data_IF_769399342859
#
_entry.id   IF_769399342859
#
_cell.length_a   1.000
_cell.length_b   1.000
_cell.length_c   1.000
_cell.angle_alpha   90.00
_cell.angle_beta   90.00
_cell.angle_gamma   90.00
#
_symmetry.space_group_name_H-M   'P 1'
#
loop_
_entity.id
_entity.type
_entity.pdbx_description
1 polymer ?
#
# COMPACT_ATOMS: atom_id res chain seq x y z
N UNK A 1 68.88 44.52 6.50
CA UNK A 1 69.20 43.32 5.77
C UNK A 1 67.70 42.88 5.92
N UNK A 2 67.01 43.03 4.56
CA UNK A 2 66.02 43.19 3.83
C UNK A 2 65.83 41.76 3.45
N UNK A 3 64.90 40.43 3.53
CA UNK A 3 64.89 39.79 2.77
C UNK A 3 62.82 39.59 2.21
N UNK A 4 63.11 40.11 0.82
CA UNK A 4 62.04 40.19 0.43
C UNK A 4 61.69 38.53 -0.31
N UNK A 5 61.18 37.77 0.16
CA UNK A 5 60.54 36.60 -0.30
C UNK A 5 59.44 36.49 -1.65
N UNK A 6 59.74 36.51 -2.59
CA UNK A 6 58.81 36.60 -3.67
C UNK A 6 57.66 35.27 -3.79
N UNK A 7 56.39 35.47 -3.48
CA UNK A 7 55.84 34.36 -3.22
C UNK A 7 55.66 33.93 -5.63
N UNK A 8 55.64 33.21 -6.13
CA UNK A 8 55.60 32.78 -7.44
C UNK A 8 54.09 33.33 -7.39
N UNK A 9 53.98 33.38 -8.55
CA UNK A 9 52.01 32.98 -9.33
C UNK A 9 51.82 31.70 -9.62
N UNK A 10 51.44 31.14 -8.91
CA UNK A 10 50.94 29.63 -9.50
C UNK A 10 49.11 29.04 -8.89
N UNK A 11 48.29 30.54 -9.25
CA UNK A 11 46.97 30.38 -8.96
C UNK A 11 45.97 31.24 -11.00
N UNK A 12 46.56 30.73 -11.64
CA UNK A 12 45.76 30.93 -12.64
C UNK A 12 46.01 29.53 -13.60
N UNK A 13 45.37 28.46 -13.86
CA UNK A 13 45.27 27.34 -14.33
C UNK A 13 44.04 26.35 -13.63
N UNK A 14 43.12 26.74 -13.19
CA UNK A 14 42.04 25.84 -12.87
C UNK A 14 40.33 26.31 -13.51
N UNK A 15 40.42 27.35 -14.35
CA UNK A 15 39.39 28.10 -14.36
C UNK A 15 38.73 27.87 -16.19
N UNK A 16 39.83 26.87 -16.45
CA UNK A 16 39.34 26.49 -18.28
C UNK A 16 38.50 25.56 -18.58
N UNK A 17 38.35 24.64 -17.49
CA UNK A 17 37.96 23.60 -18.09
C UNK A 17 36.35 22.62 -18.00
N UNK A 18 35.26 24.55 -17.63
CA UNK A 18 34.56 23.95 -17.59
C UNK A 18 33.33 24.45 -18.76
N UNK A 19 33.95 24.71 -19.72
CA UNK A 19 33.58 24.86 -21.20
C UNK A 19 33.52 24.01 -22.63
N UNK A 20 33.14 23.00 -21.78
CA UNK A 20 32.84 21.33 -22.64
C UNK A 20 31.83 20.48 -22.13
N UNK A 21 30.84 20.98 -20.95
CA UNK A 21 29.76 19.77 -20.79
C UNK A 21 28.94 20.72 -21.84
N UNK A 22 28.13 19.75 -22.83
CA UNK A 22 26.98 19.83 -23.60
C UNK A 22 25.77 20.26 -22.53
N UNK A 23 25.28 21.31 -22.40
CA UNK A 23 23.77 21.30 -22.01
C UNK A 23 23.01 20.00 -22.37
N UNK A 24 23.24 18.85 -22.75
CA UNK A 24 22.15 17.55 -22.76
C UNK A 24 21.01 18.16 -21.79
N UNK A 25 20.02 18.67 -22.09
CA UNK A 25 18.85 18.34 -21.16
C UNK A 25 18.40 17.34 -20.42
N UNK A 26 18.85 16.88 -18.85
CA UNK A 26 18.35 16.24 -18.69
C UNK A 26 16.69 16.66 -18.44
N UNK A 27 15.92 15.68 -19.59
CA UNK A 27 14.87 15.60 -19.14
C UNK A 27 14.56 14.43 -17.98
N UNK A 28 14.57 15.09 -16.72
CA UNK A 28 13.71 13.96 -15.71
C UNK A 28 12.41 13.55 -16.45
N UNK A 29 12.65 13.02 -17.44
CA UNK A 29 11.60 12.17 -17.85
C UNK A 29 11.17 11.28 -16.74
N UNK A 30 9.72 12.15 -15.60
CA UNK A 30 8.95 11.35 -14.44
C UNK A 30 8.82 10.19 -15.46
N UNK A 31 9.13 8.71 -15.04
CA UNK A 31 8.36 7.65 -15.50
C UNK A 31 7.39 7.80 -15.15
N UNK A 32 6.46 7.42 -15.94
CA UNK A 32 5.29 7.44 -15.75
C UNK A 32 4.43 6.13 -15.06
N UNK A 33 5.38 6.05 -14.33
CA UNK A 33 5.04 4.46 -13.77
C UNK A 33 3.99 4.28 -12.82
N UNK A 34 2.99 3.48 -13.64
CA UNK A 34 1.58 3.04 -12.57
C UNK A 34 2.32 2.49 -11.16
N UNK A 35 1.99 2.37 -10.27
CA UNK A 35 2.17 1.92 -8.87
C UNK A 35 0.87 0.76 -8.58
N UNK A 36 1.11 -0.46 -8.29
CA UNK A 36 0.12 -1.31 -8.09
C UNK A 36 0.11 -1.38 -6.46
N UNK A 37 -1.16 -1.56 -5.95
CA UNK A 37 -1.24 -1.84 -4.37
C UNK A 37 -2.11 -2.83 -3.99
N UNK A 38 -1.57 -3.80 -3.36
CA UNK A 38 -2.95 -4.83 -3.14
C UNK A 38 -3.91 -4.50 -1.45
N UNK A 39 -4.34 -4.66 -1.00
CA UNK A 39 -5.32 -4.28 -0.35
C UNK A 39 -5.81 -5.85 0.46
N UNK A 40 -5.51 -6.21 1.36
CA UNK A 40 -6.19 -7.36 2.30
C UNK A 40 -7.12 -7.05 3.26
N UNK A 41 -8.38 -8.07 2.44
CA UNK A 41 -9.31 -7.44 3.11
C UNK A 41 -9.96 -8.37 3.93
N UNK A 42 -9.78 -8.55 5.63
CA UNK A 42 -10.01 -9.52 6.45
C UNK A 42 -11.55 -9.32 7.24
N UNK A 43 -12.00 -10.42 7.55
CA UNK A 43 -13.73 -10.04 7.70
C UNK A 43 -13.39 -10.78 9.55
N UNK A 44 -13.68 -10.29 10.51
CA UNK A 44 -13.93 -11.07 12.06
C UNK A 44 -15.58 -10.26 12.54
N UNK A 45 -15.77 -11.66 13.31
CA UNK A 45 -17.41 -11.57 14.03
C UNK A 45 -17.17 -11.68 15.67
N UNK A 46 -17.38 -10.86 16.29
CA UNK A 46 -17.67 -11.12 18.08
C UNK A 46 -18.53 -12.69 18.19
N UNK A 47 -18.25 -13.13 18.85
CA UNK A 47 -18.85 -14.85 19.40
C UNK A 47 -20.41 -14.72 19.57
N UNK A 48 -20.56 -13.75 20.44
CA UNK A 48 -21.99 -12.91 20.65
C UNK A 48 -22.88 -12.30 19.52
N UNK A 49 -22.42 -12.53 18.35
CA UNK A 49 -23.28 -11.76 17.32
C UNK A 49 -24.66 -12.20 17.01
N UNK A 50 -25.24 -11.65 16.73
CA UNK A 50 -26.83 -12.58 16.40
C UNK A 50 -27.20 -13.65 15.29
N UNK A 51 -25.72 -13.72 14.27
CA UNK A 51 -26.04 -14.09 13.10
C UNK A 51 -24.83 -14.81 12.85
N UNK A 52 -24.88 -15.97 12.76
CA UNK A 52 -23.91 -16.95 12.19
C UNK A 52 -22.91 -16.43 11.37
N UNK A 53 -23.03 -15.73 9.83
CA UNK A 53 -21.86 -15.54 9.01
C UNK A 53 -22.79 -14.12 8.96
N UNK A 54 -22.33 -13.30 9.14
CA UNK A 54 -22.87 -11.54 8.67
C UNK A 54 -22.91 -11.17 7.11
N UNK A 55 -21.27 -11.91 6.87
CA UNK A 55 -21.26 -11.77 5.25
C UNK A 55 -21.84 -13.41 4.55
N UNK A 56 -23.05 -13.88 4.73
CA UNK A 56 -23.41 -14.79 3.89
C UNK A 56 -24.43 -14.25 2.72
N UNK A 57 -24.93 -13.18 2.93
CA UNK A 57 -26.03 -12.37 2.03
C UNK A 57 -25.22 -11.04 1.21
N UNK A 58 -23.54 -10.46 1.82
CA UNK A 58 -23.20 -9.59 1.42
C UNK A 58 -22.11 -9.77 0.73
N UNK A 59 -21.28 -11.33 0.62
CA UNK A 59 -20.52 -10.74 -0.11
C UNK A 59 -20.24 -10.61 -1.31
N UNK A 60 -20.77 -10.38 -2.24
CA UNK A 60 -20.38 -9.95 -3.43
C UNK A 60 -20.74 -8.47 -3.30
N UNK A 61 -21.65 -7.52 -2.72
CA UNK A 61 -21.42 -6.91 -2.51
C UNK A 61 -20.48 -5.82 -1.70
N UNK A 62 -19.22 -7.21 -1.05
CA UNK A 62 -18.28 -6.52 -0.26
C UNK A 62 -16.81 -6.77 -1.40
N UNK A 63 -17.35 -7.63 -2.31
CA UNK A 63 -16.22 -7.68 -3.33
C UNK A 63 -16.64 -6.33 -3.86
N UNK A 64 -17.27 -6.08 -4.55
CA UNK A 64 -18.18 -4.72 -6.15
C UNK A 64 -17.62 -3.94 -4.76
N UNK A 65 -17.62 -3.35 -3.86
CA UNK A 65 -17.51 -2.16 -2.73
C UNK A 65 -15.66 -1.57 -3.30
N UNK A 66 -15.16 -2.88 -3.13
CA UNK A 66 -13.73 -3.30 -3.42
C UNK A 66 -13.78 -2.96 -4.75
N UNK A 67 -13.73 -3.71 -5.54
CA UNK A 67 -13.41 -4.32 -7.04
C UNK A 67 -14.15 -4.02 -8.63
N UNK A 68 -15.08 -3.26 -8.03
CA UNK A 68 -16.07 -3.00 -9.49
C UNK A 68 -15.43 -1.95 -10.24
N UNK A 69 -14.72 -2.12 -11.24
CA UNK A 69 -14.78 -1.07 -12.25
C UNK A 69 -15.53 -0.43 -12.78
N UNK A 70 -16.69 -1.07 -12.85
CA UNK A 70 -17.85 -0.39 -14.13
C UNK A 70 -18.58 0.69 -13.18
N UNK A 71 -18.12 0.98 -11.95
CA UNK A 71 -19.01 2.36 -11.03
C UNK A 71 -17.57 3.35 -10.58
N UNK A 72 -18.03 4.29 -10.01
CA UNK A 72 -16.94 5.42 -9.67
C UNK A 72 -16.84 5.59 -8.19
N UNK A 73 -17.93 4.38 -7.39
CA UNK A 73 -18.13 4.33 -6.15
C UNK A 73 -17.21 3.07 -5.40
N UNK A 74 -16.35 2.28 -6.12
CA UNK A 74 -15.59 1.28 -5.64
C UNK A 74 -14.14 1.72 -5.03
N UNK A 75 -13.76 1.25 -4.45
CA UNK A 75 -12.30 1.55 -3.95
C UNK A 75 -11.39 1.87 -5.00
N UNK A 76 -11.28 0.54 -5.75
CA UNK A 76 -10.67 0.60 -6.89
C UNK A 76 -10.52 1.80 -8.06
N UNK A 77 -11.84 2.24 -8.16
CA UNK A 77 -12.19 3.24 -9.26
C UNK A 77 -11.72 4.91 -8.81
N UNK A 78 -12.27 4.59 -7.41
CA UNK A 78 -11.80 5.63 -6.66
C UNK A 78 -10.24 6.28 -6.57
N UNK A 79 -9.49 5.02 -6.09
CA UNK A 79 -7.98 5.77 -6.09
C UNK A 79 -7.45 5.73 -7.49
N UNK A 80 -7.73 5.16 -8.43
CA UNK A 80 -7.71 5.17 -10.17
C UNK A 80 -7.71 6.86 -10.58
N UNK A 81 -9.54 7.18 -9.78
CA UNK A 81 -9.37 8.30 -10.34
C UNK A 81 -8.77 9.65 -9.81
N UNK A 82 -8.68 9.61 -7.90
CA UNK A 82 -8.02 10.60 -7.89
C UNK A 82 -6.66 10.67 -7.82
N UNK A 83 -5.89 9.72 -8.43
CA UNK A 83 -4.36 9.52 -8.46
C UNK A 83 -3.95 10.05 -9.93
N UNK A 84 -4.92 10.24 -10.71
CA UNK A 84 -5.11 10.30 -12.19
C UNK A 84 -4.35 8.91 -13.10
N UNK A 85 -4.72 7.71 -12.64
CA UNK A 85 -4.37 6.33 -12.98
C UNK A 85 -3.06 5.84 -13.00
N UNK A 86 -2.40 6.64 -11.79
CA UNK A 86 -1.02 6.48 -11.12
C UNK A 86 -1.22 5.15 -10.76
N UNK A 87 -2.45 5.25 -9.39
CA UNK A 87 -2.53 4.28 -9.23
C UNK A 87 -3.29 3.43 -8.48
N UNK A 88 -2.85 2.19 -8.90
CA UNK A 88 -4.06 1.07 -8.80
C UNK A 88 -4.11 0.32 -7.62
N UNK A 89 -5.47 0.02 -7.10
CA UNK A 89 -5.14 -1.04 -6.21
C UNK A 89 -6.41 -2.07 -6.66
N UNK A 90 -5.64 -3.71 -6.11
CA UNK A 90 -6.53 -4.42 -5.82
C UNK A 90 -6.57 -5.32 -4.64
N UNK A 91 -8.06 -5.31 -4.18
CA UNK A 91 -8.33 -5.75 -3.18
C UNK A 91 -8.63 -7.30 -3.16
N UNK A 92 -7.99 -8.11 -1.99
CA UNK A 92 -7.97 -9.61 -1.89
C UNK A 92 -9.06 -9.81 -0.70
N UNK A 93 -9.58 -11.24 -0.98
CA UNK A 93 -10.52 -11.66 0.16
C UNK A 93 -10.07 -12.89 0.70
N UNK A 94 -8.99 -12.95 1.59
CA UNK A 94 -8.13 -14.55 2.01
C UNK A 94 -9.41 -15.24 2.70
N UNK A 95 -10.56 -15.00 2.75
CA UNK A 95 -11.37 -15.93 3.70
C UNK A 95 -12.63 -16.17 2.45
N UNK A 96 -12.52 -16.14 1.78
CA UNK A 96 -13.80 -16.23 0.34
C UNK A 96 -13.43 -17.72 0.36
N UNK A 97 -14.52 -18.62 0.45
CA UNK A 97 -14.66 -19.81 0.28
C UNK A 97 -15.88 -20.11 -0.24
N UNK A 98 -16.31 -21.50 -1.45
CA UNK A 98 -17.34 -21.53 -1.72
C UNK A 98 -18.25 -20.03 -2.23
N UNK A 99 -17.95 -18.81 -2.41
CA UNK A 99 -18.32 -18.10 -3.03
C UNK A 99 -18.73 -16.71 -1.84
N UNK A 100 -18.76 -17.37 -0.35
CA UNK A 100 -18.90 -16.67 0.46
C UNK A 100 -18.00 -16.51 1.32
N UNK A 101 -17.67 -14.99 1.87
CA UNK A 101 -16.88 -14.98 2.84
C UNK A 101 -16.99 -15.43 4.29
N UNK A 102 -16.02 -16.27 4.85
CA UNK A 102 -16.11 -17.10 6.04
C UNK A 102 -15.66 -15.97 7.53
N UNK A 103 -16.29 -14.92 7.83
CA UNK A 103 -15.66 -14.30 8.88
C UNK A 103 -14.91 -15.10 9.98
N UNK A 104 -13.84 -14.79 10.75
CA UNK A 104 -12.72 -15.00 11.99
C UNK A 104 -13.71 -14.64 12.88
N UNK A 105 -14.53 -15.69 14.08
CA UNK A 105 -15.10 -15.42 14.64
C UNK A 105 -13.97 -15.06 16.17
N UNK A 106 -13.93 -13.71 16.68
CA UNK A 106 -13.22 -13.79 17.69
C UNK A 106 -13.26 -14.78 18.91
N UNK A 107 -12.16 -14.40 19.89
CA UNK A 107 -12.42 -15.57 21.09
C UNK A 107 -13.45 -15.21 22.14
N UNK A 108 -13.67 -13.31 22.24
CA UNK A 108 -13.88 -12.76 23.73
C UNK A 108 -15.35 -11.97 22.33
N UNK A 109 -16.40 -11.86 23.80
CA UNK A 109 -17.27 -10.41 23.29
C UNK A 109 -16.68 -9.24 22.95
N UNK A 110 -17.43 -8.25 22.72
CA UNK A 110 -17.01 -6.81 22.22
C UNK A 110 -16.69 -6.36 23.59
N UNK A 111 -17.29 -6.79 24.53
CA UNK A 111 -17.35 -6.01 26.10
C UNK A 111 -15.75 -6.66 26.78
N UNK A 112 -15.31 -7.46 26.46
CA UNK A 112 -14.19 -7.92 27.15
C UNK A 112 -12.94 -7.32 26.11
N UNK A 113 -12.43 -6.84 24.55
CA UNK A 113 -11.98 -6.28 24.27
C UNK A 113 -12.02 -4.78 25.00
N UNK A 114 -10.70 -4.08 25.10
CA UNK A 114 -10.72 -2.68 26.14
C UNK A 114 -10.37 -1.58 24.67
N UNK A 115 -9.77 -1.82 23.79
CA UNK A 115 -9.36 -1.38 22.41
C UNK A 115 -9.63 -2.57 21.21
N UNK A 116 -9.65 -1.24 20.25
CA UNK A 116 -9.74 -1.85 18.77
C UNK A 116 -8.17 -2.72 18.33
N UNK A 117 -6.69 -2.31 18.95
CA UNK A 117 -5.84 -3.23 18.81
C UNK A 117 -5.74 -4.87 18.84
N UNK A 118 -6.24 -4.82 20.29
CA UNK A 118 -6.89 -6.10 20.56
C UNK A 118 -6.78 -6.92 20.05
N UNK A 119 -8.24 -6.96 18.93
CA UNK A 119 -8.78 -7.80 18.02
C UNK A 119 -8.21 -7.66 16.60
N UNK A 120 -7.81 -6.45 16.42
CA UNK A 120 -6.75 -6.31 15.48
C UNK A 120 -5.29 -6.94 15.14
N UNK A 121 -5.07 -7.21 16.25
CA UNK A 121 -3.89 -8.00 16.77
C UNK A 121 -4.82 -9.55 16.32
N UNK A 122 -5.50 -9.89 17.12
CA UNK A 122 -5.86 -11.19 17.13
C UNK A 122 -6.13 -11.75 15.55
N UNK A 123 -7.06 -11.04 14.48
CA UNK A 123 -7.04 -11.31 13.42
C UNK A 123 -5.80 -11.81 12.37
N UNK A 124 -5.01 -10.63 12.49
CA UNK A 124 -3.52 -10.71 12.18
C UNK A 124 -3.25 -11.93 12.19
N UNK A 125 -3.10 -12.22 13.45
CA UNK A 125 -2.53 -13.35 13.62
C UNK A 125 -3.34 -15.19 13.64
N UNK A 126 -4.59 -14.79 13.62
CA UNK A 126 -4.86 -16.05 13.21
C UNK A 126 -5.66 -15.97 11.94
N UNK A 127 -5.96 -15.26 11.10
CA UNK A 127 -6.36 -15.70 10.01
C UNK A 127 -5.12 -15.98 8.82
N UNK A 128 -5.49 -17.22 8.20
CA UNK A 128 -4.33 -17.21 7.59
C UNK A 128 -4.59 -16.41 6.01
N UNK A 129 -3.45 -15.73 5.55
CA UNK A 129 -3.14 -15.44 4.44
C UNK A 129 -2.83 -16.29 3.39
N UNK A 130 -3.74 -17.04 2.18
CA UNK A 130 -2.63 -18.18 1.02
C UNK A 130 -1.72 -17.26 0.84
N UNK A 131 -0.66 -18.44 0.21
CA UNK A 131 0.76 -17.91 -0.53
C UNK A 131 0.42 -17.38 -1.67
N UNK A 132 -0.50 -17.96 -2.29
CA UNK A 132 -1.29 -17.37 -3.50
C UNK A 132 -1.49 -16.01 -3.77
N UNK A 133 -1.71 -15.36 -2.75
CA UNK A 133 -2.14 -13.92 -2.32
C UNK A 133 -0.98 -12.94 -2.33
N UNK A 134 -0.92 -11.88 -3.45
CA UNK A 134 0.60 -11.50 -3.10
C UNK A 134 0.35 -9.86 -2.08
N UNK A 135 0.84 -9.89 -0.98
CA UNK A 135 0.92 -9.03 -0.27
C UNK A 135 1.53 -7.82 -0.48
N UNK A 136 2.82 -7.72 -1.07
CA UNK A 136 3.75 -6.53 -1.87
C UNK A 136 3.15 -6.48 -3.31
N UNK A 137 2.29 -5.22 -3.93
CA UNK A 137 2.29 -4.98 -5.27
C UNK A 137 3.42 -4.22 -5.94
N UNK A 138 3.55 -3.95 -5.15
CA UNK A 138 4.66 -2.31 -5.12
C UNK A 138 6.12 -3.05 -5.50
N UNK A 139 6.56 -4.36 -4.98
CA UNK A 139 7.35 -4.71 -5.14
C UNK A 139 8.83 -3.96 -3.84
N UNK A 140 8.12 -3.38 -2.84
CA UNK A 140 8.75 -2.29 -1.71
C UNK A 140 9.37 -3.59 -0.26
N UNK A 141 9.24 -4.53 -0.10
CA UNK A 141 9.19 -5.37 0.37
C UNK A 141 8.53 -5.77 1.56
N UNK A 142 7.51 -4.76 1.50
CA UNK A 142 6.58 -4.52 2.60
C UNK A 142 4.61 -5.01 2.34
N UNK A 143 4.18 -5.16 3.16
CA UNK A 143 2.64 -5.56 2.99
C UNK A 143 1.84 -3.94 2.51
N UNK A 144 1.78 -3.61 1.36
CA UNK A 144 0.82 -2.76 1.06
C UNK A 144 -0.80 -2.44 1.95
N UNK A 145 -0.93 -3.24 2.10
CA UNK A 145 -2.45 -2.44 2.93
C UNK A 145 -3.22 -3.49 3.64
N UNK A 146 -4.07 -3.49 5.02
CA UNK A 146 -4.66 -4.77 5.42
C UNK A 146 -5.64 -3.60 6.38
N UNK A 147 -6.88 -4.29 5.54
CA UNK A 147 -8.47 -3.45 5.70
C UNK A 147 -9.16 -4.83 6.73
N UNK A 148 -9.28 -4.08 7.79
CA UNK A 148 -9.97 -5.03 8.56
C UNK A 148 -11.44 -4.51 9.10
N UNK A 149 -12.50 -5.51 9.00
CA UNK A 149 -13.64 -5.76 8.96
C UNK A 149 -14.54 -6.25 10.30
N UNK A 150 -15.28 -5.91 10.63
CA UNK A 150 -15.86 -5.88 12.14
C UNK A 150 -17.40 -5.68 12.61
#
# INVERSE_FOLDING_TARGET
MSIHKRIPALLLGVILLFAGIPAGSISAQAADTTQQLNNIVLFAQFPDADTDNFMADKTDTAIAICNDTSTPRSLTSYIDAISYGKLHVTSYFPQLSDGVIQPYVLQNSKAEYTNYEQYAIEMVQNIRIPDSIPLDGNQDGMTDNITLVI
#
